data_IF_637102128594
#
_entry.id   IF_637102128594
#
_cell.length_a   1.000
_cell.length_b   1.000
_cell.length_c   1.000
_cell.angle_alpha   90.00
_cell.angle_beta   90.00
_cell.angle_gamma   90.00
#
_symmetry.space_group_name_H-M   'P 1'
#
loop_
_entity.id
_entity.type
_entity.pdbx_description
1 polymer ?
#
# COMPACT_ATOMS: atom_id res chain seq x y z
N UNK A 1 -13.41 -2.41 -5.77
CA UNK A 1 -13.42 -0.53 -5.48
C UNK A 1 -14.77 0.31 -5.10
N UNK A 2 -15.52 -0.85 -4.63
CA UNK A 2 -16.70 -0.35 -3.99
C UNK A 2 -16.82 -0.89 -2.82
N UNK A 3 -17.73 -0.09 -1.75
CA UNK A 3 -18.23 -0.73 -0.46
C UNK A 3 -19.60 -1.04 -0.45
N UNK A 4 -20.10 -1.89 -0.42
CA UNK A 4 -21.42 -2.58 0.30
C UNK A 4 -22.18 -0.98 1.47
N UNK A 5 -23.26 -0.75 0.90
CA UNK A 5 -23.71 0.45 1.46
C UNK A 5 -24.69 -0.19 1.98
N UNK A 6 -25.52 -0.59 1.68
CA UNK A 6 -27.01 -1.38 2.28
C UNK A 6 -26.92 -2.85 1.55
N UNK A 7 -27.24 -3.84 2.53
CA UNK A 7 -27.29 -5.28 1.81
C UNK A 7 -28.63 -4.94 1.69
N UNK A 8 -29.35 -5.91 0.54
CA UNK A 8 -30.20 -6.51 -0.02
C UNK A 8 -31.11 -7.17 1.02
N UNK A 9 -32.44 -6.72 0.50
CA UNK A 9 -33.48 -7.67 1.21
C UNK A 9 -34.28 -7.75 0.49
N UNK A 10 -35.73 -8.70 0.61
CA UNK A 10 -36.74 -9.31 -0.24
C UNK A 10 -37.69 -8.20 -1.19
N UNK A 11 -37.29 -7.27 -1.08
CA UNK A 11 -37.70 -6.28 -2.28
C UNK A 11 -36.72 -5.03 -3.29
N UNK A 12 -35.63 -5.32 -2.48
CA UNK A 12 -34.71 -4.18 -2.91
C UNK A 12 -33.34 -5.16 -2.77
N UNK A 13 -32.75 -4.35 -4.14
CA UNK A 13 -30.79 -5.49 -4.14
C UNK A 13 -30.36 -4.88 -3.17
N UNK A 14 -28.34 -5.36 -3.39
CA UNK A 14 -27.51 -4.99 -2.20
C UNK A 14 -27.03 -3.21 -3.20
N UNK A 15 -26.94 -2.25 -2.60
CA UNK A 15 -26.42 -1.21 -2.77
C UNK A 15 -24.57 -1.23 -2.43
N UNK A 16 -24.26 -0.80 -3.69
CA UNK A 16 -22.92 -0.82 -3.18
C UNK A 16 -22.51 0.80 -3.51
N UNK A 17 -21.35 1.80 -3.35
CA UNK A 17 -20.64 2.62 -3.17
C UNK A 17 -19.54 3.08 -3.68
N UNK A 18 -19.10 3.56 -4.17
CA UNK A 18 -17.34 3.27 -4.43
C UNK A 18 -16.85 4.18 -3.37
N UNK A 19 -15.02 3.18 -3.36
CA UNK A 19 -14.29 4.11 -2.80
C UNK A 19 -14.49 5.66 -2.96
N UNK A 20 -13.97 6.37 -1.50
CA UNK A 20 -13.04 7.91 -1.86
C UNK A 20 -11.74 7.70 -2.47
N UNK A 21 -11.44 8.92 -2.79
CA UNK A 21 -10.04 9.21 -2.91
C UNK A 21 -8.87 8.52 -2.03
N UNK A 22 -7.96 7.86 -2.19
CA UNK A 22 -6.73 7.47 -1.16
C UNK A 22 -7.40 6.16 -0.44
N UNK A 23 -8.62 5.87 -1.06
CA UNK A 23 -8.58 4.32 -0.36
C UNK A 23 -9.71 3.55 -1.97
N UNK A 24 -9.47 2.15 -1.18
CA UNK A 24 -9.68 1.20 -2.14
C UNK A 24 -10.41 -0.09 -1.66
N UNK A 25 -11.00 -0.95 -2.52
CA UNK A 25 -11.82 -1.99 -2.40
C UNK A 25 -11.14 -3.15 -2.98
N UNK A 26 -10.78 -4.32 -2.82
CA UNK A 26 -10.25 -5.33 -3.32
C UNK A 26 -11.66 -6.08 -4.02
N UNK A 27 -11.93 -6.50 -5.38
CA UNK A 27 -13.25 -7.13 -5.61
C UNK A 27 -13.86 -8.42 -4.96
N UNK A 28 -15.00 -8.21 -4.76
CA UNK A 28 -16.01 -8.99 -3.83
C UNK A 28 -15.69 -8.54 -2.23
N UNK A 29 -15.65 -7.30 -1.75
CA UNK A 29 -15.28 -6.86 -0.44
C UNK A 29 -16.98 -6.65 0.58
N UNK A 30 -17.15 -7.08 1.06
CA UNK A 30 -18.30 -6.84 2.12
C UNK A 30 -18.24 -5.56 3.24
N UNK A 31 -16.86 -5.62 3.31
CA UNK A 31 -16.30 -4.16 3.96
C UNK A 31 -16.67 -2.62 3.79
N UNK A 32 -15.85 -2.30 4.56
CA UNK A 32 -15.57 -0.52 4.39
C UNK A 32 -14.30 -1.04 3.02
N UNK A 33 -14.38 0.70 2.39
CA UNK A 33 -12.97 0.30 1.90
C UNK A 33 -11.84 0.84 2.78
N UNK A 34 -10.46 0.07 2.38
CA UNK A 34 -9.49 0.42 2.77
C UNK A 34 -8.69 1.56 2.91
N UNK A 35 -7.90 2.49 3.62
CA UNK A 35 -7.14 3.65 3.46
C UNK A 35 -6.00 2.91 2.44
N UNK A 36 -5.44 3.43 1.84
CA UNK A 36 -4.12 2.94 1.00
C UNK A 36 -3.29 3.34 1.51
N UNK A 37 -2.19 2.41 1.51
CA UNK A 37 -0.99 2.72 2.21
C UNK A 37 -0.11 4.26 1.68
N UNK A 38 0.43 4.72 2.31
CA UNK A 38 1.13 5.95 2.56
C UNK A 38 2.57 5.79 1.89
N UNK A 39 3.17 6.10 1.11
CA UNK A 39 4.60 6.11 0.83
C UNK A 39 5.32 7.45 1.33
N UNK A 40 6.38 7.29 2.08
CA UNK A 40 6.95 8.79 3.09
C UNK A 40 8.20 8.48 2.06
N UNK A 41 8.23 9.66 1.29
CA UNK A 41 9.47 9.86 0.41
C UNK A 41 10.75 10.77 1.54
N UNK A 42 10.10 11.02 2.51
CA UNK A 42 11.22 11.25 3.28
C UNK A 42 12.48 10.56 4.18
N UNK A 43 11.73 9.00 4.36
CA UNK A 43 12.34 7.84 4.59
C UNK A 43 12.37 7.13 3.40
N UNK A 44 12.65 7.62 2.50
CA UNK A 44 13.21 6.32 1.10
C UNK A 44 12.77 5.25 0.50
N UNK A 45 10.82 6.01 0.57
CA UNK A 45 9.87 5.30 -0.01
C UNK A 45 9.62 5.75 -1.42
N UNK A 46 9.52 5.17 -2.27
CA UNK A 46 9.10 5.36 -3.13
C UNK A 46 7.45 4.82 -3.99
N UNK A 47 6.24 5.30 -4.44
CA UNK A 47 5.57 4.68 -5.35
C UNK A 47 5.83 4.29 -6.18
N UNK A 48 5.32 2.64 -6.27
CA UNK A 48 5.62 2.28 -7.78
C UNK A 48 4.43 1.93 -8.60
N UNK A 49 3.25 1.79 -7.93
CA UNK A 49 1.75 2.35 -7.92
C UNK A 49 0.97 2.77 -7.20
N UNK A 50 0.19 3.98 -8.03
CA UNK A 50 -1.00 4.66 -7.58
C UNK A 50 -1.85 3.75 -6.62
N UNK A 51 -2.04 4.31 -5.47
CA UNK A 51 -3.72 4.01 -5.09
C UNK A 51 -4.57 4.00 -6.33
N UNK A 52 -5.72 2.85 -6.31
CA UNK A 52 -7.09 3.05 -7.41
C UNK A 52 -7.54 2.39 -6.32
N UNK A 53 -9.26 2.72 -6.39
CA UNK A 53 -10.24 2.45 -6.01
C UNK A 53 -10.21 0.87 -6.03
N UNK A 54 -9.75 0.08 -6.84
CA UNK A 54 -9.54 -1.39 -6.51
C UNK A 54 -8.23 -1.65 -6.21
N UNK A 55 -7.94 -1.42 -5.57
CA UNK A 55 -6.01 -1.90 -5.69
C UNK A 55 -5.44 -0.68 -4.64
N UNK A 56 -4.74 -0.92 -3.96
CA UNK A 56 -3.48 -0.77 -2.51
C UNK A 56 -2.44 0.18 -3.58
N UNK A 57 -1.74 1.06 -3.37
CA UNK A 57 -0.78 1.65 -3.61
C UNK A 57 0.01 0.65 -2.88
N UNK A 58 1.43 0.61 -3.92
CA UNK A 58 2.65 -0.07 -3.56
C UNK A 58 3.93 0.54 -3.49
N UNK A 59 4.27 0.61 -2.65
CA UNK A 59 5.41 1.62 -2.14
C UNK A 59 6.53 0.81 -1.94
N UNK A 60 7.76 0.94 -2.43
CA UNK A 60 8.99 0.12 -2.19
C UNK A 60 10.18 1.03 -1.83
N UNK A 61 11.01 0.46 -1.00
CA UNK A 61 12.65 1.12 -0.74
C UNK A 61 13.34 1.57 -1.99
N UNK A 62 14.20 2.29 -1.54
CA UNK A 62 14.75 2.88 -3.16
C UNK A 62 16.05 2.14 -2.58
N UNK A 63 17.03 2.29 -3.70
CA UNK A 63 18.46 1.70 -3.10
C UNK A 63 19.39 2.79 -2.35
N UNK A 64 20.05 1.71 -1.03
CA UNK A 64 20.54 2.15 -0.18
C UNK A 64 19.40 2.41 1.06
N UNK A 65 18.43 1.97 0.81
CA UNK A 65 17.07 1.81 2.48
C UNK A 65 16.67 0.24 1.98
N UNK A 66 16.14 -0.08 3.38
CA UNK A 66 15.49 -1.10 3.87
C UNK A 66 14.54 -0.85 4.62
N UNK A 67 13.61 -1.79 4.54
CA UNK A 67 12.11 -2.08 5.47
C UNK A 67 12.46 -1.46 6.65
N UNK A 68 11.35 -0.33 6.86
CA UNK A 68 11.44 -0.35 8.46
C UNK A 68 10.10 -0.17 9.38
N UNK A 69 9.06 -0.96 8.27
CA UNK A 69 8.00 -0.67 9.57
C UNK A 69 6.80 -1.53 8.36
N UNK A 70 5.64 -1.31 8.97
CA UNK A 70 4.62 -2.04 8.13
C UNK A 70 3.51 -1.50 7.93
N UNK A 71 2.77 -0.95 6.35
CA UNK A 71 3.22 -2.17 5.52
C UNK A 71 4.15 -1.63 4.74
N UNK A 72 4.97 -3.37 4.49
CA UNK A 72 6.18 -2.80 3.55
C UNK A 72 6.70 -1.90 3.02
N UNK A 73 7.62 -1.36 2.55
CA UNK A 73 7.94 -0.42 1.66
C UNK A 73 7.78 1.06 2.20
N UNK A 74 6.31 1.21 2.77
CA UNK A 74 5.84 2.70 3.36
C UNK A 74 6.89 3.34 3.88
N UNK A 75 7.75 2.77 4.83
CA UNK A 75 8.95 3.61 5.72
C UNK A 75 10.05 2.88 5.62
N UNK A 76 11.53 3.66 5.38
CA UNK A 76 12.21 2.81 5.09
C UNK A 76 13.08 3.45 5.84
N UNK A 77 14.66 2.78 6.16
CA UNK A 77 15.55 3.30 7.12
C UNK A 77 16.83 3.38 5.93
N UNK A 78 17.76 4.33 6.21
CA UNK A 78 18.94 4.24 5.23
C UNK A 78 19.67 3.08 5.71
N UNK A 79 20.68 2.26 4.71
CA UNK A 79 20.91 0.84 4.96
C UNK A 79 22.73 1.77 5.98
N UNK A 80 23.07 1.14 7.01
CA UNK A 80 24.46 1.38 7.94
C UNK A 80 25.42 1.47 7.12
N UNK A 81 26.55 1.61 7.60
CA UNK A 81 28.02 2.23 6.86
C UNK A 81 28.28 0.21 6.42
N UNK A 82 29.44 0.27 5.47
CA UNK A 82 29.63 -0.74 5.05
C UNK A 82 28.39 -2.02 4.61
N UNK A 83 26.94 -1.66 4.31
CA UNK A 83 26.44 -2.25 4.14
C UNK A 83 25.69 -1.71 2.95
N UNK A 84 24.76 -2.22 1.87
CA UNK A 84 23.92 -1.47 0.92
C UNK A 84 22.79 -2.88 0.33
N UNK A 85 21.88 -1.90 -0.24
CA UNK A 85 20.29 -2.70 -0.60
C UNK A 85 20.28 -1.73 -2.31
N UNK A 86 19.80 -2.96 -3.22
CA UNK A 86 19.52 -2.22 -4.12
C UNK A 86 17.87 -2.08 -4.35
N UNK A 87 17.09 -1.63 -3.24
CA UNK A 87 16.37 -1.86 -3.00
C UNK A 87 15.08 -2.44 -3.37
N UNK A 88 13.81 -2.15 -3.49
CA UNK A 88 12.86 -2.98 -3.81
C UNK A 88 12.56 -3.76 -2.71
N UNK A 89 12.53 -3.50 -1.74
CA UNK A 89 12.22 -3.93 -0.13
C UNK A 89 12.94 -4.60 0.25
N UNK A 90 14.65 -4.89 -0.39
CA UNK A 90 15.81 -5.55 0.20
C UNK A 90 16.12 -5.22 1.62
N UNK A 91 16.64 -6.14 2.33
CA UNK A 91 17.37 -5.70 3.63
C UNK A 91 18.57 -5.48 3.14
N UNK A 92 19.20 -4.99 3.84
CA UNK A 92 20.96 -4.15 3.96
C UNK A 92 21.58 -5.47 3.69
N UNK A 93 22.55 -5.89 2.47
CA UNK A 93 23.74 -6.59 2.92
C UNK A 93 25.49 -6.29 2.53
N UNK A 94 25.99 -7.06 3.54
CA UNK A 94 27.84 -6.32 2.64
C UNK A 94 27.75 -6.59 1.78
N UNK A 95 29.00 -5.24 1.68
CA UNK A 95 29.83 -5.82 0.19
C UNK A 95 30.54 -7.04 0.38
N UNK A 96 30.44 -7.30 -0.86
CA UNK A 96 31.66 -8.00 -1.34
C UNK A 96 32.86 -7.98 -2.07
#
# INVERSE_FOLDING_TARGET
>A
GERMRSRCTATADTLCSPCQDEYFSPEHHHGFCQSCTVCNPRKGSVEVKRCERSSDRVCVCRAGFMPAGIPLGSVCSPCPEGTFSRGGNENCQPWT
#
